data_IF_134883213357
#
_entry.id   IF_134883213357
#
_cell.length_a   1.000
_cell.length_b   1.000
_cell.length_c   1.000
_cell.angle_alpha   90.00
_cell.angle_beta   90.00
_cell.angle_gamma   90.00
#
_symmetry.space_group_name_H-M   'P 1'
#
loop_
_entity.id
_entity.type
_entity.pdbx_description
1 polymer ?
#
# COMPACT_ATOMS: atom_id res chain seq x y z
N UNK A 1 31.80 15.99 -14.77
CA UNK A 1 30.42 16.48 -15.82
C UNK A 1 29.64 17.15 -14.73
N UNK A 2 28.76 18.10 -15.05
CA UNK A 2 27.87 18.11 -13.89
C UNK A 2 26.35 18.42 -15.13
N UNK A 3 25.75 17.40 -15.28
CA UNK A 3 24.47 17.19 -16.40
C UNK A 3 23.43 17.86 -15.13
N UNK A 4 22.44 18.47 -16.08
CA UNK A 4 21.01 18.87 -15.83
C UNK A 4 20.18 17.46 -15.57
N UNK A 5 20.34 16.71 -16.64
CA UNK A 5 19.35 15.33 -17.31
C UNK A 5 20.26 14.17 -16.79
N UNK A 6 19.82 13.16 -16.30
CA UNK A 6 20.40 11.73 -16.31
C UNK A 6 19.33 10.55 -16.44
N UNK A 7 19.23 10.18 -17.71
CA UNK A 7 18.58 8.77 -18.13
C UNK A 7 19.37 7.78 -17.92
N UNK A 8 18.65 7.24 -17.03
CA UNK A 8 19.13 5.74 -17.05
C UNK A 8 17.92 4.72 -17.46
N UNK A 9 18.65 3.42 -18.13
CA UNK A 9 17.92 2.71 -18.54
C UNK A 9 18.15 1.29 -18.16
N UNK A 10 16.99 0.50 -17.65
CA UNK A 10 17.32 -0.63 -16.51
C UNK A 10 18.32 -0.32 -15.21
N UNK A 11 18.15 0.22 -14.51
CA UNK A 11 19.95 0.88 -13.97
C UNK A 11 20.15 -0.59 -12.87
N UNK A 12 18.84 -1.28 -12.46
CA UNK A 12 18.57 -2.29 -11.25
C UNK A 12 18.55 -3.97 -12.36
N UNK A 13 18.87 -3.82 -13.54
CA UNK A 13 18.82 -5.00 -14.16
C UNK A 13 19.90 -5.75 -13.46
N UNK A 14 19.72 -7.49 -13.13
CA UNK A 14 20.16 -8.16 -13.13
C UNK A 14 21.01 -7.93 -11.27
N UNK A 15 20.57 -7.26 -10.62
CA UNK A 15 20.70 -6.85 -9.08
C UNK A 15 19.79 -7.46 -8.20
N UNK A 16 20.64 -7.99 -7.08
CA UNK A 16 19.71 -8.67 -5.91
C UNK A 16 18.77 -7.52 -5.55
N UNK A 17 17.80 -8.28 -4.54
CA UNK A 17 16.88 -6.62 -4.09
C UNK A 17 17.88 -5.67 -3.23
N UNK A 18 18.67 -6.20 -2.53
CA UNK A 18 19.79 -5.12 -1.85
C UNK A 18 20.54 -4.06 -2.56
N UNK A 19 20.57 -4.99 -3.59
CA UNK A 19 21.63 -4.08 -4.72
C UNK A 19 20.61 -2.65 -5.43
N UNK A 20 19.61 -3.24 -5.90
CA UNK A 20 19.07 -2.39 -6.39
C UNK A 20 18.41 -1.19 -5.52
N UNK A 21 17.78 -1.67 -4.06
CA UNK A 21 17.32 -0.15 -3.09
C UNK A 21 18.65 0.56 -3.22
N UNK A 22 19.79 0.15 -3.04
CA UNK A 22 21.29 0.81 -2.57
C UNK A 22 21.35 1.84 -4.41
N UNK A 23 21.27 1.25 -5.46
CA UNK A 23 21.45 2.13 -6.31
C UNK A 23 20.15 3.11 -6.60
N UNK A 24 19.51 2.63 -6.62
CA UNK A 24 18.19 3.45 -6.93
C UNK A 24 17.68 4.55 -4.96
N UNK A 25 18.26 4.30 -4.19
CA UNK A 25 18.62 5.15 -3.04
C UNK A 25 19.61 5.93 -2.97
N UNK A 26 20.77 5.98 -3.67
CA UNK A 26 21.95 6.82 -4.85
C UNK A 26 21.33 7.63 -5.71
N UNK A 27 20.63 7.36 -6.13
CA UNK A 27 20.42 7.86 -7.48
C UNK A 27 19.12 8.99 -7.33
N UNK A 28 18.49 8.27 -5.57
CA UNK A 28 17.50 9.75 -5.56
C UNK A 28 18.15 10.60 -4.58
N UNK A 29 19.42 9.92 -3.89
CA UNK A 29 19.94 10.99 -2.55
C UNK A 29 20.60 11.95 -3.76
N UNK A 30 21.21 11.83 -4.88
CA UNK A 30 21.73 12.05 -5.80
C UNK A 30 20.93 13.47 -6.46
N UNK A 31 19.41 13.29 -6.90
CA UNK A 31 18.51 14.34 -7.49
C UNK A 31 18.34 15.15 -6.38
N UNK A 32 18.00 14.85 -5.29
CA UNK A 32 17.62 15.67 -4.19
C UNK A 32 19.16 16.57 -3.76
N UNK A 33 20.72 15.68 -4.01
CA UNK A 33 21.35 17.09 -3.17
C UNK A 33 22.11 17.76 -4.35
N UNK A 34 21.75 17.78 -5.71
CA UNK A 34 22.16 18.13 -7.18
C UNK A 34 21.27 18.80 -7.98
N UNK A 35 19.52 18.81 -7.46
CA UNK A 35 18.66 19.36 -8.15
C UNK A 35 17.97 18.75 -9.40
N UNK A 36 19.08 17.46 -9.82
CA UNK A 36 19.49 17.24 -11.18
C UNK A 36 17.62 16.72 -11.91
N UNK A 37 17.51 16.41 -13.22
CA UNK A 37 15.98 15.85 -13.92
C UNK A 37 16.58 14.49 -13.77
N UNK A 38 16.32 13.92 -13.20
CA UNK A 38 16.24 11.72 -13.66
C UNK A 38 15.00 11.41 -14.21
N UNK A 39 15.61 11.04 -15.68
CA UNK A 39 14.48 10.19 -16.42
C UNK A 39 14.97 8.50 -16.09
N UNK A 40 14.24 7.74 -15.25
CA UNK A 40 14.31 6.49 -15.09
C UNK A 40 13.43 5.60 -16.31
N UNK A 41 13.82 4.74 -16.84
CA UNK A 41 13.11 3.91 -18.01
C UNK A 41 13.25 2.33 -17.03
N UNK A 42 12.05 2.15 -16.82
CA UNK A 42 12.03 1.00 -15.82
C UNK A 42 10.90 -0.32 -16.45
N UNK A 43 11.01 -1.66 -16.21
CA UNK A 43 9.72 -2.51 -16.10
C UNK A 43 9.24 -2.77 -14.76
N UNK A 44 10.24 -2.20 -14.31
CA UNK A 44 9.68 -2.87 -12.24
C UNK A 44 8.94 -1.79 -12.31
N UNK A 45 7.53 -2.35 -12.00
CA UNK A 45 6.30 -0.76 -11.20
C UNK A 45 6.52 -1.07 -9.67
N UNK A 46 7.24 -1.93 -9.15
CA UNK A 46 7.44 -1.55 -7.55
C UNK A 46 8.59 -0.09 -7.37
N UNK A 47 9.44 0.03 -8.16
CA UNK A 47 10.75 0.57 -8.74
C UNK A 47 10.03 1.73 -8.85
N UNK A 48 9.40 1.77 -9.65
CA UNK A 48 8.52 3.17 -10.00
C UNK A 48 7.83 3.70 -9.56
N UNK A 49 6.61 2.89 -8.40
CA UNK A 49 6.06 3.33 -7.49
C UNK A 49 6.38 3.97 -6.37
N UNK A 50 7.84 3.47 -6.49
CA UNK A 50 8.71 4.06 -5.03
C UNK A 50 9.25 5.23 -5.00
N UNK A 51 10.21 5.37 -5.61
CA UNK A 51 10.60 6.72 -6.72
C UNK A 51 10.37 7.69 -7.64
N UNK A 52 9.10 7.16 -8.59
CA UNK A 52 9.13 8.11 -9.56
C UNK A 52 7.64 9.04 -9.05
N UNK A 53 8.23 10.34 -9.08
CA UNK A 53 7.29 11.48 -8.58
C UNK A 53 6.39 11.41 -9.86
N UNK A 54 6.31 11.52 -11.27
CA UNK A 54 5.53 11.45 -12.48
C UNK A 54 5.84 10.17 -13.19
N UNK A 55 5.03 9.64 -14.29
CA UNK A 55 5.08 8.45 -14.93
C UNK A 55 4.55 9.11 -16.39
N UNK A 56 5.55 8.85 -17.26
CA UNK A 56 5.43 8.92 -18.45
C UNK A 56 4.90 7.28 -19.21
N UNK A 57 3.79 6.94 -19.40
CA UNK A 57 3.30 5.15 -20.19
C UNK A 57 3.00 5.39 -22.03
N UNK A 58 4.11 4.93 -22.36
CA UNK A 58 4.42 5.31 -23.66
C UNK A 58 4.05 3.53 -24.33
N UNK A 59 3.01 3.38 -25.58
CA UNK A 59 2.50 2.80 -26.52
C UNK A 59 2.01 3.04 -27.69
N UNK A 60 2.65 2.20 -28.66
CA UNK A 60 2.86 2.48 -29.89
C UNK A 60 3.37 3.60 -30.61
N UNK A 61 4.24 4.19 -29.59
CA UNK A 61 4.92 5.58 -29.87
C UNK A 61 4.08 6.58 -29.47
N UNK A 62 3.21 6.97 -28.82
CA UNK A 62 2.64 7.74 -28.69
C UNK A 62 2.44 8.15 -26.66
N UNK A 63 2.56 8.90 -25.75
CA UNK A 63 2.42 9.27 -24.98
C UNK A 63 0.72 8.55 -24.56
N UNK A 64 0.15 7.69 -23.41
CA UNK A 64 -1.05 7.16 -23.36
C UNK A 64 -1.05 7.71 -21.78
N UNK A 65 -0.76 7.99 -21.20
CA UNK A 65 -0.21 8.34 -19.53
C UNK A 65 1.29 9.15 -19.11
N UNK A 66 0.29 10.38 -18.68
CA UNK A 66 1.64 11.53 -18.09
C UNK A 66 0.78 12.00 -16.57
N UNK A 67 0.97 10.92 -15.34
CA UNK A 67 0.46 11.85 -14.56
C UNK A 67 1.42 10.96 -13.28
N UNK A 68 1.03 11.35 -11.96
CA UNK A 68 1.57 10.80 -10.76
C UNK A 68 1.32 8.85 -10.65
N UNK A 69 2.08 8.27 -9.94
CA UNK A 69 2.25 7.17 -9.81
C UNK A 69 0.50 6.81 -9.45
N UNK A 70 0.25 7.33 -8.77
CA UNK A 70 -1.04 6.84 -7.54
C UNK A 70 -2.36 7.02 -9.29
N UNK A 71 -2.19 8.10 -9.67
CA UNK A 71 -3.10 7.88 -10.81
C UNK A 71 -2.71 7.07 -11.96
N UNK A 72 -1.80 6.99 -12.59
CA UNK A 72 -1.87 5.80 -13.44
C UNK A 72 -1.76 4.80 -13.07
N UNK A 73 -1.43 4.14 -11.53
CA UNK A 73 -2.12 2.86 -11.45
C UNK A 73 -3.44 2.85 -11.27
N UNK A 74 -4.37 3.60 -10.93
CA UNK A 74 -5.91 3.74 -11.30
C UNK A 74 -6.46 2.37 -12.38
N UNK A 75 -5.56 2.87 -13.25
CA UNK A 75 -5.82 2.23 -14.84
C UNK A 75 -5.54 1.06 -15.14
N UNK A 76 -5.47 0.17 -14.11
CA UNK A 76 -5.26 -1.08 -14.18
C UNK A 76 -5.29 -1.81 -14.87
N UNK A 77 -7.03 -1.90 -15.65
CA UNK A 77 -7.01 -2.93 -17.08
C UNK A 77 -6.34 -2.30 -18.14
N UNK A 78 -6.66 -1.02 -18.66
CA UNK A 78 -5.79 -0.18 -19.69
C UNK A 78 -4.47 -0.53 -19.80
N UNK A 79 -3.77 -0.43 -18.62
CA UNK A 79 -2.12 -0.90 -18.35
C UNK A 79 -2.03 -2.34 -18.89
N UNK A 80 -2.96 -3.35 -18.13
CA UNK A 80 -2.94 -4.67 -18.58
C UNK A 80 -3.00 -5.01 -19.79
N UNK A 81 -3.60 -4.21 -20.48
CA UNK A 81 -3.84 -4.45 -21.93
C UNK A 81 -3.13 -4.13 -23.01
N UNK A 82 -1.86 -2.99 -22.11
CA UNK A 82 -1.18 -2.95 -22.98
C UNK A 82 0.44 -3.25 -22.63
N UNK A 83 -0.12 -4.54 -21.55
CA UNK A 83 1.40 -5.43 -21.05
C UNK A 83 2.38 -5.49 -19.88
N UNK A 84 1.89 -3.68 -19.42
CA UNK A 84 1.99 -2.91 -18.05
C UNK A 84 1.13 -3.80 -16.99
N UNK A 85 1.99 -4.38 -16.09
CA UNK A 85 1.56 -4.56 -14.45
C UNK A 85 1.31 -3.31 -13.76
N UNK A 86 0.54 -3.05 -12.79
CA UNK A 86 0.56 -2.21 -11.54
C UNK A 86 1.39 -2.92 -10.40
N UNK A 87 2.10 -2.61 -9.20
CA UNK A 87 2.76 -2.58 -8.35
C UNK A 87 1.57 -4.38 -7.45
N UNK A 88 2.63 -5.31 -7.06
CA UNK A 88 1.52 -6.43 -6.23
C UNK A 88 0.95 -6.15 -5.60
N UNK A 89 1.91 -4.94 -4.64
CA UNK A 89 0.82 -5.27 -3.44
C UNK A 89 -0.26 -3.72 -3.75
N UNK A 90 -0.91 -3.00 -4.72
CA UNK A 90 -1.61 -2.92 -5.24
C UNK A 90 -2.90 -3.54 -5.43
N UNK A 91 -2.40 -4.54 -6.58
CA UNK A 91 -3.28 -5.40 -6.83
C UNK A 91 -3.52 -5.88 -5.56
N UNK A 92 -2.90 -6.44 -4.84
CA UNK A 92 -3.32 -7.43 -3.79
C UNK A 92 -4.25 -6.01 -2.43
N UNK A 93 -4.49 -4.89 -2.73
CA UNK A 93 -5.28 -4.34 -2.01
C UNK A 93 -6.78 -4.05 -2.48
N UNK A 94 -6.37 -3.94 -3.78
CA UNK A 94 -7.59 -3.71 -4.77
C UNK A 94 -8.68 -5.19 -4.55
N UNK A 95 -7.45 -6.17 -4.52
CA UNK A 95 -8.40 -7.56 -4.12
C UNK A 95 -9.09 -7.97 -3.06
N UNK A 96 -8.36 -7.28 -1.83
CA UNK A 96 -8.67 -7.34 -0.69
C UNK A 96 -10.15 -6.11 -0.42
N UNK A 97 -9.91 -5.04 -1.07
CA UNK A 97 -11.30 -4.25 -0.99
C UNK A 97 -12.32 -5.09 -1.79
N UNK A 98 -12.06 -5.93 -2.56
CA UNK A 98 -13.28 -6.30 -3.21
C UNK A 98 -13.81 -7.40 -2.88
N UNK A 99 -12.83 -8.13 -1.63
CA UNK A 99 -13.56 -8.88 -0.98
C UNK A 99 -14.81 -8.26 0.13
N UNK A 100 -14.02 -7.08 -0.01
CA UNK A 100 -15.15 -6.80 1.31
C UNK A 100 -14.40 -5.76 3.07
N UNK A 101 -13.16 -6.31 2.98
CA UNK A 101 -12.04 -5.78 3.56
C UNK A 101 -12.01 -4.22 3.55
N UNK A 102 -12.49 -3.47 4.95
CA UNK A 102 -12.12 -2.17 4.94
C UNK A 102 -10.72 -1.25 5.00
N UNK A 103 -10.39 -1.47 3.52
CA UNK A 103 -8.47 -1.45 3.48
C UNK A 103 -8.60 -0.26 2.41
N UNK A 104 -7.91 0.53 2.73
CA UNK A 104 -7.69 1.59 1.42
C UNK A 104 -6.82 0.61 0.28
N UNK A 105 -7.59 1.13 -0.99
CA UNK A 105 -6.50 0.37 -2.19
C UNK A 105 -6.11 1.37 -2.78
N UNK A 106 -5.49 2.42 -2.00
CA UNK A 106 -5.06 3.13 -2.91
C UNK A 106 -3.34 3.35 -2.45
N UNK A 107 -2.62 1.45 -1.94
CA UNK A 107 -1.43 1.86 -1.50
C UNK A 107 -0.94 1.38 -2.73
N UNK A 108 0.58 2.10 -3.26
CA UNK A 108 1.55 1.51 -4.07
C UNK A 108 2.51 1.03 -3.80
N UNK A 109 3.06 1.14 -2.39
CA UNK A 109 4.34 0.67 -1.59
C UNK A 109 3.85 -0.50 -0.63
N UNK A 110 4.81 -1.34 -0.34
CA UNK A 110 4.65 -2.27 0.58
C UNK A 110 4.16 -1.63 2.09
N UNK A 111 5.23 -0.46 2.15
CA UNK A 111 4.78 0.27 3.63
C UNK A 111 3.87 0.89 3.68
N UNK A 112 2.85 1.44 3.15
CA UNK A 112 1.82 1.62 2.81
C UNK A 112 0.81 0.80 2.91
N UNK A 113 0.95 -0.15 2.39
CA UNK A 113 -0.04 -1.53 2.38
C UNK A 113 0.14 -1.98 3.72
N UNK A 114 1.47 -2.12 4.32
CA UNK A 114 1.29 -2.62 5.37
C UNK A 114 0.62 -1.61 6.76
N UNK A 115 1.07 -0.50 6.43
CA UNK A 115 0.43 0.58 7.48
C UNK A 115 -1.10 0.21 7.51
N UNK A 116 -2.00 0.24 6.00
CA UNK A 116 -2.88 0.08 6.06
C UNK A 116 -3.62 -0.92 6.99
N UNK A 117 -2.95 -2.06 6.66
CA UNK A 117 -3.84 -3.65 7.23
C UNK A 117 -2.98 -3.83 8.57
N UNK A 118 -1.99 -2.79 9.12
CA UNK A 118 -1.70 -2.77 10.74
C UNK A 118 -2.92 -2.15 11.46
N UNK A 119 -3.33 -0.85 11.07
CA UNK A 119 -4.62 0.09 11.09
C UNK A 119 -5.70 -1.02 11.28
N UNK A 120 -5.95 -1.54 10.35
CA UNK A 120 -7.42 -2.95 10.15
C UNK A 120 -6.81 -3.45 11.45
N UNK A 121 -6.24 -4.68 11.36
CA UNK A 121 -6.00 -5.53 12.76
C UNK A 121 -5.99 -5.07 13.91
N UNK A 122 -5.90 -3.00 14.47
CA UNK A 122 -5.77 -3.18 15.40
C UNK A 122 -6.60 -2.67 15.70
N UNK A 123 -7.79 -2.08 14.54
CA UNK A 123 -8.75 -1.36 15.15
C UNK A 123 -10.27 -3.22 15.69
N UNK A 124 -9.83 -3.76 14.92
CA UNK A 124 -10.62 -5.32 14.79
C UNK A 124 -10.48 -5.93 16.58
N UNK A 125 -8.98 -5.79 17.14
CA UNK A 125 -8.35 -6.29 18.22
C UNK A 125 -9.14 -5.49 19.31
N UNK A 126 -9.41 -4.17 18.75
CA UNK A 126 -10.20 -3.13 20.19
C UNK A 126 -11.71 -3.59 19.94
N UNK A 127 -11.87 -4.24 19.08
CA UNK A 127 -13.49 -4.09 19.04
C UNK A 127 -13.97 -5.91 19.42
N UNK A 128 -13.13 -6.42 19.19
CA UNK A 128 -13.26 -7.95 19.89
C UNK A 128 -13.15 -8.15 21.47
N UNK A 129 -12.09 -7.34 22.04
CA UNK A 129 -11.98 -7.01 23.04
C UNK A 129 -13.18 -6.31 24.00
N UNK A 130 -13.89 -5.50 23.18
CA UNK A 130 -15.05 -4.46 23.94
C UNK A 130 -16.14 -5.46 23.76
N UNK A 131 -16.57 -6.44 22.80
CA UNK A 131 -17.03 -7.32 22.89
C UNK A 131 -17.51 -8.68 24.00
N UNK A 132 -16.22 -9.23 24.44
CA UNK A 132 -15.97 -9.88 25.20
C UNK A 132 -15.85 -9.52 26.40
N UNK A 133 -15.84 -8.23 27.14
CA UNK A 133 -16.08 -7.27 28.40
C UNK A 133 -17.60 -7.53 28.75
N UNK A 134 -18.40 -6.87 27.20
CA UNK A 134 -20.04 -6.68 28.01
C UNK A 134 -20.20 -8.09 28.17
N UNK A 135 -19.91 -9.02 26.67
CA UNK A 135 -20.42 -10.47 27.33
C UNK A 135 -19.88 -11.11 28.60
N UNK A 136 -19.38 -10.73 29.75
CA UNK A 136 -18.92 -10.82 31.01
C UNK A 136 -19.34 -10.31 31.59
N UNK A 137 -19.92 -9.09 31.41
CA UNK A 137 -20.88 -8.20 32.21
C UNK A 137 -22.30 -8.77 32.39
N UNK A 138 -22.28 -8.76 31.20
CA UNK A 138 -23.90 -9.47 31.44
C UNK A 138 -24.33 -10.85 31.97
N UNK A 139 -23.28 -11.51 31.59
CA UNK A 139 -22.94 -12.88 32.92
C UNK A 139 -23.10 -12.96 34.01
N UNK A 140 -22.00 -11.83 34.43
CA UNK A 140 -22.01 -11.62 36.17
C UNK A 140 -23.39 -10.88 36.73
N UNK A 141 -24.06 -10.05 35.95
CA UNK A 141 -25.53 -9.42 36.26
C UNK A 141 -26.48 -10.46 36.14
N UNK A 142 -26.44 -11.38 35.06
CA UNK A 142 -27.86 -12.64 35.27
C UNK A 142 -28.10 -13.79 36.51
N UNK A 143 -26.26 -13.45 36.75
CA UNK A 143 -26.19 -14.66 38.21
C UNK A 143 -26.36 -14.15 39.66
N UNK A 144 -26.02 -12.67 39.54
CA UNK A 144 -26.35 -11.74 40.56
C UNK A 144 -27.65 -11.96 40.60
N UNK A 145 -28.79 -11.58 39.66
CA UNK A 145 -29.98 -11.66 39.69
C UNK A 145 -30.81 -12.61 39.75
N UNK A 146 -30.25 -13.93 39.51
CA UNK A 146 -30.53 -15.47 40.60
C UNK A 146 -30.36 -15.69 41.69
N UNK A 147 -29.80 -14.82 42.50
CA UNK A 147 -28.91 -15.59 44.37
C UNK A 147 -29.48 -14.39 44.72
N UNK A 148 -31.03 -13.28 44.60
CA UNK A 148 -31.80 -12.78 45.89
C UNK A 148 -32.57 -14.12 45.64
N UNK A 149 -32.88 -14.28 47.32
CA UNK A 149 -33.79 -15.22 48.03
C UNK A 149 -34.91 -14.67 48.22
N UNK A 150 -35.93 -14.75 48.04
CA UNK A 150 -37.31 -15.08 47.99
C UNK A 150 -37.80 -14.44 49.43
N UNK A 151 -37.47 -13.23 49.96
CA UNK A 151 -37.96 -13.04 51.16
C UNK A 151 -39.27 -13.28 51.73
N UNK A 152 -39.65 -14.80 52.32
CA UNK A 152 -40.97 -15.08 52.81
C UNK A 152 -41.32 -13.87 53.71
N UNK A 153 -42.52 -13.40 53.74
CA UNK A 153 -43.20 -12.87 54.58
C UNK A 153 -44.30 -13.61 55.18
N UNK A 154 -44.60 -13.91 56.56
CA UNK A 154 -44.71 -14.95 57.35
C UNK A 154 -45.55 -13.36 57.86
#
# INVERSE_FOLDING_TARGET
MNPQILILEEPTAGLDPKGRDDILGQIAKLQKERGITIVLVSHSMEDVAQYASRILVVNGGKIVFDDKPRKVFEHEKELNEMGLAIPQVTQLMHRLKSEGYPVFENAITVQEARKNLLMYFQGKKKQDCKSKDQNNQDQKSQIESRRKPEEKTV
#
